data_IF_154269544910
#
_entry.id   IF_154269544910
#
_cell.length_a   1.000
_cell.length_b   1.000
_cell.length_c   1.000
_cell.angle_alpha   90.00
_cell.angle_beta   90.00
_cell.angle_gamma   90.00
#
_symmetry.space_group_name_H-M   'P 1'
#
loop_
_entity.id
_entity.type
_entity.pdbx_description
1 polymer ?
#
# COMPACT_ATOMS: atom_id res chain seq x y z
N UNK A 1 34.98 -38.41 37.53
CA UNK A 1 35.44 -37.16 37.36
C UNK A 1 34.04 -36.48 36.56
N UNK A 2 33.52 -35.29 37.38
CA UNK A 2 32.53 -34.81 36.47
C UNK A 2 33.03 -33.89 35.35
N UNK A 3 32.65 -33.73 34.25
CA UNK A 3 33.16 -32.88 32.99
C UNK A 3 32.86 -31.35 33.84
N UNK A 4 33.91 -30.16 33.53
CA UNK A 4 34.00 -29.60 33.63
C UNK A 4 33.06 -28.22 32.85
N UNK A 5 31.89 -27.55 33.51
CA UNK A 5 31.45 -26.62 32.79
C UNK A 5 31.84 -25.66 32.59
N UNK A 6 32.43 -25.29 31.60
CA UNK A 6 33.60 -24.04 30.57
C UNK A 6 32.57 -23.20 30.76
N UNK A 7 30.82 -23.47 30.38
CA UNK A 7 30.20 -22.37 29.82
C UNK A 7 29.88 -21.24 30.70
N UNK A 8 29.90 -22.26 32.00
CA UNK A 8 29.46 -21.57 33.68
C UNK A 8 30.77 -20.88 33.92
N UNK A 9 31.97 -21.05 33.60
CA UNK A 9 33.53 -20.05 33.82
C UNK A 9 33.40 -19.11 33.30
N UNK A 10 32.73 -18.87 32.12
CA UNK A 10 32.78 -17.39 31.39
C UNK A 10 32.01 -15.93 32.10
N UNK A 11 32.47 -15.09 32.05
CA UNK A 11 32.11 -13.79 32.71
C UNK A 11 30.79 -13.58 31.96
N UNK A 12 30.36 -12.49 33.16
CA UNK A 12 28.25 -12.75 33.07
C UNK A 12 28.29 -11.42 31.69
N UNK A 13 29.19 -10.35 31.72
CA UNK A 13 28.88 -9.77 30.25
C UNK A 13 29.01 -10.51 29.12
N UNK A 14 30.00 -11.31 29.06
CA UNK A 14 29.98 -12.59 28.16
C UNK A 14 28.88 -13.61 27.70
N UNK A 15 28.47 -14.12 28.16
CA UNK A 15 27.10 -14.93 28.48
C UNK A 15 26.10 -13.64 28.27
N UNK A 16 26.47 -12.59 28.84
CA UNK A 16 24.84 -11.89 28.56
C UNK A 16 24.58 -11.28 27.38
N UNK A 17 25.81 -10.18 27.19
CA UNK A 17 26.22 -9.36 25.83
C UNK A 17 26.75 -9.65 25.09
N UNK A 18 27.23 -11.07 24.46
CA UNK A 18 27.41 -11.59 23.31
C UNK A 18 26.70 -12.86 23.28
N UNK A 19 26.44 -13.44 24.02
CA UNK A 19 25.86 -15.27 23.92
C UNK A 19 24.34 -15.33 24.18
N UNK A 20 23.53 -14.61 25.21
CA UNK A 20 22.34 -14.67 25.15
C UNK A 20 21.98 -13.70 24.52
N UNK A 21 22.41 -12.35 23.84
CA UNK A 21 21.92 -11.43 23.25
C UNK A 21 21.45 -11.69 21.51
N UNK A 22 21.94 -12.72 21.53
CA UNK A 22 22.20 -13.33 20.02
C UNK A 22 21.03 -14.23 19.86
N UNK A 23 20.56 -14.74 20.86
CA UNK A 23 19.01 -16.05 21.10
C UNK A 23 18.18 -14.85 21.42
N UNK A 24 17.06 -15.76 20.51
CA UNK A 24 15.51 -15.28 20.58
C UNK A 24 15.02 -15.21 22.18
N UNK A 25 14.29 -14.03 22.32
CA UNK A 25 14.21 -13.69 23.98
C UNK A 25 13.17 -15.15 24.68
N UNK A 26 12.57 -15.88 23.99
CA UNK A 26 11.97 -17.48 24.44
C UNK A 26 13.58 -18.43 24.71
N UNK A 27 14.42 -18.07 24.45
CA UNK A 27 15.62 -18.85 24.52
C UNK A 27 16.03 -18.44 25.81
N UNK A 28 16.39 -16.99 25.48
CA UNK A 28 17.09 -16.28 26.72
C UNK A 28 16.37 -16.70 27.88
N UNK A 29 15.02 -16.72 27.93
CA UNK A 29 14.28 -17.01 29.28
C UNK A 29 14.51 -18.31 29.41
N UNK A 30 14.50 -19.50 28.71
CA UNK A 30 14.19 -20.81 29.71
C UNK A 30 15.63 -21.15 29.76
N UNK A 31 16.50 -20.08 29.73
CA UNK A 31 18.08 -20.52 30.25
C UNK A 31 17.22 -20.23 32.03
N UNK A 32 17.48 -19.32 32.27
CA UNK A 32 16.73 -18.74 33.51
C UNK A 32 16.45 -20.59 34.83
N UNK A 33 16.34 -21.59 34.37
CA UNK A 33 16.20 -22.63 34.90
C UNK A 33 17.65 -23.57 35.42
N UNK A 34 18.43 -22.76 34.11
CA UNK A 34 19.96 -23.41 34.56
C UNK A 34 20.55 -23.23 35.96
N UNK A 35 20.36 -22.30 36.86
CA UNK A 35 20.69 -21.37 38.25
C UNK A 35 20.47 -20.14 38.25
N UNK A 36 20.47 -19.76 39.59
CA UNK A 36 20.46 -18.37 40.06
C UNK A 36 21.36 -17.29 39.57
N UNK A 37 22.42 -18.21 38.64
CA UNK A 37 23.37 -16.74 37.80
C UNK A 37 22.69 -16.34 36.96
N UNK A 38 22.26 -17.80 35.93
CA UNK A 38 21.53 -17.48 34.60
C UNK A 38 20.72 -16.70 34.73
N UNK A 39 19.68 -16.98 36.04
CA UNK A 39 18.30 -15.60 36.21
C UNK A 39 18.81 -14.61 35.98
N UNK A 40 19.99 -14.11 36.23
CA UNK A 40 20.29 -12.75 36.60
C UNK A 40 21.20 -12.02 35.46
N UNK A 41 21.70 -12.77 34.37
CA UNK A 41 21.80 -12.67 33.19
C UNK A 41 21.33 -11.89 32.26
N UNK A 42 19.77 -11.53 32.29
CA UNK A 42 19.10 -10.66 32.00
C UNK A 42 19.73 -9.57 31.92
N UNK A 43 19.93 -8.99 32.97
CA UNK A 43 20.20 -7.42 33.23
C UNK A 43 21.37 -7.41 32.04
N UNK A 44 22.08 -8.02 31.67
CA UNK A 44 23.28 -7.71 30.94
C UNK A 44 22.48 -7.87 29.47
N UNK A 45 21.57 -8.24 28.97
CA UNK A 45 20.65 -8.74 27.79
C UNK A 45 20.22 -6.84 27.00
N UNK A 46 20.86 -6.36 26.10
CA UNK A 46 20.60 -4.88 25.73
C UNK A 46 19.06 -5.12 24.78
N UNK A 47 18.53 -6.30 24.42
CA UNK A 47 17.00 -6.41 23.79
C UNK A 47 16.54 -7.41 24.01
N UNK A 48 15.38 -7.27 24.46
CA UNK A 48 13.98 -8.36 24.18
C UNK A 48 13.41 -7.56 23.08
N UNK A 49 12.87 -8.81 22.43
CA UNK A 49 11.42 -8.77 21.24
C UNK A 49 10.65 -9.96 21.80
N UNK A 50 9.45 -9.68 22.05
CA UNK A 50 8.95 -10.26 22.85
C UNK A 50 7.61 -10.23 21.35
N UNK A 51 7.50 -11.99 20.93
CA UNK A 51 6.21 -11.89 19.82
C UNK A 51 5.69 -12.86 20.23
N UNK A 52 4.26 -13.12 20.60
CA UNK A 52 3.36 -13.93 20.13
C UNK A 52 3.30 -14.89 18.96
N UNK A 53 4.38 -15.41 18.86
CA UNK A 53 3.88 -16.71 17.78
C UNK A 53 3.10 -18.00 17.98
N UNK A 54 1.79 -17.47 18.85
CA UNK A 54 1.80 -19.05 19.38
C UNK A 54 0.31 -19.16 18.93
N UNK A 55 0.26 -20.39 18.16
CA UNK A 55 -1.40 -20.45 17.44
C UNK A 55 -2.50 -20.65 18.57
N UNK A 56 -4.19 -20.39 18.40
CA UNK A 56 -4.84 -20.20 18.95
C UNK A 56 -5.03 -21.14 20.16
N UNK A 57 -4.33 -22.47 20.24
CA UNK A 57 -4.69 -23.05 21.52
C UNK A 57 -3.82 -23.11 22.29
N UNK A 58 -3.08 -22.38 22.14
CA UNK A 58 -1.94 -22.77 23.32
C UNK A 58 -1.89 -20.97 23.83
N UNK A 59 -2.78 -20.16 24.13
CA UNK A 59 -3.03 -18.94 24.75
C UNK A 59 -2.00 -18.62 26.39
N UNK A 60 -2.99 -19.48 26.85
CA UNK A 60 -2.57 -19.88 28.27
C UNK A 60 -0.81 -20.06 28.62
N UNK A 61 0.09 -20.69 27.55
CA UNK A 61 1.28 -20.64 27.73
C UNK A 61 1.91 -19.18 27.92
N UNK A 62 1.49 -18.62 26.56
CA UNK A 62 2.23 -17.38 26.38
C UNK A 62 1.70 -16.15 27.49
N UNK A 63 0.47 -16.44 28.03
CA UNK A 63 -0.03 -15.26 28.77
C UNK A 63 1.06 -15.94 30.07
N UNK A 64 1.16 -17.25 30.56
CA UNK A 64 2.68 -17.79 32.03
C UNK A 64 4.10 -17.16 31.56
N UNK A 65 4.17 -17.19 30.69
CA UNK A 65 5.58 -16.84 29.98
C UNK A 65 5.32 -15.17 29.63
N UNK A 66 4.63 -14.19 29.71
CA UNK A 66 4.40 -13.10 29.56
C UNK A 66 4.79 -12.29 31.04
N UNK A 67 3.95 -13.12 31.91
CA UNK A 67 3.79 -12.77 33.54
C UNK A 67 5.09 -12.63 34.02
N UNK A 68 5.65 -14.37 34.22
CA UNK A 68 6.77 -14.65 34.48
C UNK A 68 8.11 -13.80 33.63
N UNK A 69 8.09 -13.56 32.60
CA UNK A 69 8.79 -12.55 32.04
C UNK A 69 8.93 -11.19 32.39
N UNK A 70 7.81 -10.58 32.58
CA UNK A 70 7.50 -9.42 33.12
C UNK A 70 8.15 -9.23 34.56
N UNK A 71 7.85 -10.25 34.94
CA UNK A 71 8.13 -10.58 36.91
C UNK A 71 9.30 -10.69 36.79
N UNK A 72 9.93 -11.84 36.36
CA UNK A 72 11.97 -12.08 36.41
C UNK A 72 12.32 -11.00 36.19
N UNK A 73 12.34 -9.67 34.77
CA UNK A 73 12.94 -8.94 34.39
C UNK A 73 12.49 -7.65 34.19
N UNK A 74 12.35 -7.21 35.73
CA UNK A 74 11.70 -5.58 36.21
C UNK A 74 12.72 -4.90 35.59
N UNK A 75 13.95 -4.72 35.25
CA UNK A 75 14.43 -3.22 34.39
C UNK A 75 14.90 -3.23 33.47
N UNK A 76 14.94 -4.93 32.68
CA UNK A 76 15.34 -5.19 31.09
C UNK A 76 15.25 -4.18 30.24
N UNK A 77 15.09 -3.48 29.36
CA UNK A 77 14.85 -3.22 28.31
C UNK A 77 13.98 -3.87 26.89
N UNK A 78 12.86 -3.63 27.03
CA UNK A 78 12.28 -4.09 25.83
C UNK A 78 12.26 -3.26 24.32
N UNK A 79 12.37 -3.65 23.33
CA UNK A 79 12.58 -2.74 21.99
C UNK A 79 11.38 -2.91 21.58
N UNK A 80 11.09 -4.40 21.17
CA UNK A 80 9.72 -4.59 20.22
C UNK A 80 8.59 -5.43 20.96
N UNK A 81 8.02 -4.95 21.01
CA UNK A 81 6.31 -5.98 21.37
C UNK A 81 5.55 -6.17 20.52
N UNK A 82 5.28 -7.48 20.15
CA UNK A 82 4.29 -7.80 19.47
C UNK A 82 3.77 -9.20 20.01
N UNK A 83 2.31 -8.09 19.88
CA UNK A 83 0.97 -9.27 20.75
C UNK A 83 -0.03 -9.14 19.64
N UNK A 84 -0.66 -11.11 19.82
CA UNK A 84 -1.60 -11.33 19.16
C UNK A 84 -2.71 -11.16 20.47
N UNK A 85 -3.89 -10.33 20.32
CA UNK A 85 -4.58 -9.83 21.46
C UNK A 85 -5.54 -11.21 21.31
N UNK A 86 -5.76 -12.16 21.85
CA UNK A 86 -6.23 -12.93 22.39
C UNK A 86 -6.80 -13.12 24.13
N UNK A 87 -5.69 -12.39 24.82
CA UNK A 87 -5.81 -12.03 26.38
C UNK A 87 -7.15 -11.00 26.75
N UNK A 88 -6.88 -11.40 27.59
CA UNK A 88 -8.10 -10.09 28.87
C UNK A 88 -7.28 -8.54 27.93
N UNK A 89 -7.91 -7.25 28.15
CA UNK A 89 -7.58 -6.01 27.86
C UNK A 89 -6.49 -5.68 28.90
N UNK A 90 -7.04 -5.93 30.39
CA UNK A 90 -6.08 -5.90 31.89
C UNK A 90 -4.86 -6.28 31.72
N UNK A 91 -4.37 -7.37 30.76
CA UNK A 91 -2.84 -8.48 30.91
C UNK A 91 -2.61 -7.29 29.52
N UNK A 92 -2.78 -7.03 28.80
CA UNK A 92 -2.39 -6.59 27.09
C UNK A 92 -2.03 -5.19 27.71
N UNK A 93 -3.20 -4.29 28.13
CA UNK A 93 -2.71 -2.99 28.61
C UNK A 93 -1.77 -2.76 29.62
N UNK A 94 -1.16 -3.70 30.71
CA UNK A 94 0.10 -3.94 31.43
C UNK A 94 1.10 -4.23 31.16
N UNK A 95 0.74 -5.26 29.91
CA UNK A 95 2.46 -5.58 29.37
C UNK A 95 2.73 -4.18 28.51
N UNK A 96 1.72 -3.85 27.58
CA UNK A 96 1.85 -2.62 26.51
C UNK A 96 2.96 -1.33 28.25
N UNK A 97 1.94 -1.15 28.43
CA UNK A 97 2.55 -0.09 29.86
C UNK A 97 4.27 -0.32 30.63
N UNK A 98 4.57 -1.67 31.01
CA UNK A 98 5.47 -2.08 31.01
C UNK A 98 6.61 -2.10 30.19
N UNK A 99 6.20 -2.39 28.88
CA UNK A 99 6.92 -2.05 27.88
C UNK A 99 7.42 -0.74 27.62
N UNK A 100 6.54 -0.04 27.36
CA UNK A 100 6.47 1.64 27.39
C UNK A 100 7.49 2.06 28.16
N UNK A 101 7.35 2.06 29.45
CA UNK A 101 7.96 2.03 30.80
C UNK A 101 9.61 2.02 30.39
N UNK A 102 9.77 0.95 29.69
CA UNK A 102 11.45 0.16 29.40
C UNK A 102 11.73 0.38 28.25
N UNK A 103 11.51 1.42 27.45
CA UNK A 103 12.10 2.13 26.15
C UNK A 103 11.34 1.47 24.99
N UNK A 104 10.39 1.11 25.00
CA UNK A 104 9.93 0.30 23.69
C UNK A 104 9.88 1.34 22.35
N UNK A 105 10.59 0.64 21.26
CA UNK A 105 10.48 1.20 19.98
C UNK A 105 9.86 0.71 19.00
N UNK A 106 9.22 -0.22 19.18
CA UNK A 106 8.40 -0.93 18.27
C UNK A 106 7.20 -2.03 18.88
N UNK A 107 6.09 -0.83 18.87
CA UNK A 107 4.83 -1.89 19.30
C UNK A 107 3.97 -2.02 18.53
N UNK A 108 3.28 -3.92 18.40
CA UNK A 108 2.73 -4.19 17.51
C UNK A 108 1.41 -5.36 18.14
N UNK A 109 0.20 -4.35 18.08
CA UNK A 109 -0.85 -5.30 18.37
C UNK A 109 -1.43 -5.64 17.36
N UNK A 110 -1.99 -7.02 17.33
CA UNK A 110 -2.48 -7.62 15.76
C UNK A 110 -3.43 -8.15 16.69
N UNK A 111 -5.20 -8.55 16.31
CA UNK A 111 -6.52 -9.08 16.90
C UNK A 111 -6.99 -9.67 15.92
N UNK A 112 -7.33 -11.15 15.90
CA UNK A 112 -8.29 -11.77 14.78
C UNK A 112 -9.84 -11.24 15.32
N UNK A 113 -10.09 -10.46 16.77
CA UNK A 113 -11.53 -9.91 17.13
C UNK A 113 -11.17 -8.25 17.40
N UNK A 114 -12.69 -8.04 18.07
CA UNK A 114 -12.99 -6.98 18.38
C UNK A 114 -11.77 -6.63 19.73
N UNK A 115 -11.16 -5.26 19.55
CA UNK A 115 -10.32 -5.37 20.99
C UNK A 115 -10.71 -3.69 21.15
N UNK A 116 -10.63 -3.07 22.43
CA UNK A 116 -10.83 -1.86 22.87
C UNK A 116 -9.84 -1.50 23.71
N UNK A 117 -8.70 -0.39 23.20
CA UNK A 117 -7.88 0.40 23.67
C UNK A 117 -8.03 1.58 23.79
N UNK A 118 -7.46 1.77 24.77
CA UNK A 118 -7.31 3.59 25.87
C UNK A 118 -6.02 4.30 24.94
N UNK A 119 -6.26 5.19 24.73
CA UNK A 119 -5.30 6.38 24.09
C UNK A 119 -4.18 6.54 25.31
N UNK A 120 -4.95 6.45 27.10
CA UNK A 120 -4.49 6.79 27.56
C UNK A 120 -3.39 6.23 28.12
N UNK A 121 -2.82 4.81 27.69
CA UNK A 121 -1.88 3.79 27.69
C UNK A 121 -0.78 4.64 27.23
N UNK A 122 -0.92 5.32 26.60
CA UNK A 122 0.72 5.92 26.03
C UNK A 122 0.77 7.27 26.16
N UNK A 123 0.15 7.94 26.83
CA UNK A 123 0.52 9.05 27.65
C UNK A 123 1.84 9.52 28.38
N UNK A 124 2.52 8.53 28.42
CA UNK A 124 4.00 8.27 29.24
C UNK A 124 4.78 7.28 28.01
N UNK A 125 4.46 8.21 26.79
CA UNK A 125 5.54 7.31 25.77
C UNK A 125 6.59 8.49 25.40
N UNK A 126 7.80 8.41 25.36
CA UNK A 126 8.94 9.26 24.19
C UNK A 126 9.65 8.38 23.79
N UNK A 127 9.70 6.99 23.56
CA UNK A 127 10.39 6.31 22.94
C UNK A 127 10.08 5.76 21.60
N UNK A 128 8.76 5.37 20.99
CA UNK A 128 7.96 4.85 20.08
C UNK A 128 8.12 5.28 18.86
N UNK A 129 8.85 4.63 18.16
CA UNK A 129 9.25 4.93 16.57
C UNK A 129 8.16 4.48 15.73
N UNK A 130 7.83 2.61 15.99
CA UNK A 130 6.89 2.24 14.99
C UNK A 130 5.70 1.94 16.05
N UNK A 131 4.68 2.29 15.43
CA UNK A 131 3.25 1.80 16.21
C UNK A 131 2.52 1.18 15.11
N UNK A 132 1.89 -0.37 14.93
CA UNK A 132 1.22 -0.75 14.46
C UNK A 132 -0.27 -1.21 15.46
N UNK A 133 -1.29 -1.24 14.95
CA UNK A 133 -2.25 -1.39 15.56
C UNK A 133 -3.27 -2.33 14.32
N UNK A 134 -3.14 -3.29 14.17
CA UNK A 134 -3.93 -4.57 13.05
C UNK A 134 -4.63 -5.37 13.53
N UNK A 135 -6.09 -5.26 13.48
CA UNK A 135 -7.02 -5.97 14.02
C UNK A 135 -8.19 -6.01 12.93
N UNK A 136 -9.29 -6.82 13.72
CA UNK A 136 -10.47 -7.48 12.90
C UNK A 136 -10.74 -6.20 13.21
N UNK A 137 -11.08 -5.36 14.29
CA UNK A 137 -11.64 -4.37 14.61
C UNK A 137 -11.22 -3.72 15.93
N UNK A 138 -10.77 -2.99 15.84
CA UNK A 138 -9.55 -1.85 17.40
C UNK A 138 -10.50 -0.48 17.35
N UNK A 139 -11.21 -0.53 18.63
CA UNK A 139 -11.98 0.19 19.10
C UNK A 139 -10.63 1.36 19.95
N UNK A 140 -10.64 2.59 19.42
CA UNK A 140 -9.72 3.39 20.29
C UNK A 140 -10.71 4.34 21.04
N UNK A 141 -10.30 4.41 22.46
CA UNK A 141 -11.03 4.64 23.48
C UNK A 141 -10.04 5.98 24.08
N UNK A 142 -10.97 6.92 24.72
CA UNK A 142 -10.24 8.13 25.46
C UNK A 142 -10.97 9.14 25.18
N UNK A 143 -9.94 10.52 25.70
CA UNK A 143 -10.43 11.51 25.53
C UNK A 143 -9.41 12.28 24.45
N UNK A 144 -10.00 13.04 23.41
CA UNK A 144 -8.57 14.05 22.75
C UNK A 144 -8.21 14.72 23.70
N UNK A 145 -7.01 14.96 23.48
CA UNK A 145 -5.70 15.81 24.72
C UNK A 145 -6.00 17.32 23.62
N UNK A 146 -5.89 17.90 24.64
CA UNK A 146 -5.90 19.80 24.09
C UNK A 146 -5.01 19.76 22.92
N UNK A 147 -5.65 20.87 22.10
CA UNK A 147 -5.00 20.88 20.73
C UNK A 147 -3.23 21.21 21.02
N UNK A 148 -2.50 20.32 20.01
CA UNK A 148 -0.58 20.84 19.79
C UNK A 148 -0.49 19.98 21.29
N UNK A 149 -1.19 19.45 22.11
CA UNK A 149 -0.26 18.13 22.89
C UNK A 149 0.63 16.99 21.81
N UNK A 150 2.07 17.10 22.25
CA UNK A 150 2.46 16.00 21.35
C UNK A 150 2.47 14.71 22.07
N UNK A 151 1.95 13.41 21.93
CA UNK A 151 1.80 12.08 22.22
C UNK A 151 2.72 11.58 22.17
N UNK A 152 3.57 11.09 20.83
CA UNK A 152 4.32 10.48 20.26
C UNK A 152 5.62 11.13 19.40
N UNK A 153 6.53 11.81 20.01
CA UNK A 153 7.30 12.96 19.91
C UNK A 153 8.41 11.91 19.13
N UNK A 154 8.60 10.91 19.00
CA UNK A 154 9.66 10.32 17.97
C UNK A 154 8.68 8.88 16.72
N UNK A 155 7.92 9.27 16.94
CA UNK A 155 6.86 8.13 15.86
C UNK A 155 7.49 8.55 14.55
N UNK A 156 7.61 7.42 13.59
CA UNK A 156 8.26 7.68 12.45
C UNK A 156 7.07 6.36 11.80
N UNK A 157 6.56 5.61 12.40
CA UNK A 157 5.68 5.07 11.26
C UNK A 157 4.54 4.21 12.13
N UNK A 158 3.63 4.73 11.85
CA UNK A 158 2.13 4.42 11.96
C UNK A 158 1.43 3.48 10.70
N UNK A 159 0.92 2.71 11.43
CA UNK A 159 0.26 1.85 10.68
C UNK A 159 -1.27 1.59 11.45
N UNK A 160 -2.30 1.50 10.60
CA UNK A 160 -4.05 1.56 11.37
C UNK A 160 -4.44 0.29 10.60
N UNK A 161 -5.00 -0.30 10.68
CA UNK A 161 -5.85 -1.26 10.37
C UNK A 161 -6.82 -1.41 11.12
N UNK A 162 -8.09 -1.22 10.37
CA UNK A 162 -9.23 -1.74 10.98
C UNK A 162 -9.78 -0.86 12.42
N UNK A 163 -9.06 0.49 12.40
CA UNK A 163 -9.21 1.05 13.92
C UNK A 163 -10.59 1.98 14.04
N UNK A 164 -11.33 1.81 14.87
CA UNK A 164 -12.62 2.45 14.75
C UNK A 164 -11.95 3.53 15.86
N UNK A 165 -12.29 4.85 15.27
CA UNK A 165 -11.82 5.96 16.81
C UNK A 165 -13.16 6.90 16.12
N UNK A 166 -13.78 7.91 17.61
CA UNK A 166 -13.90 8.96 17.42
C UNK A 166 -13.18 10.16 16.22
N UNK A 167 -13.91 10.94 15.32
CA UNK A 167 -12.90 11.45 14.18
C UNK A 167 -12.05 12.26 14.72
N UNK A 168 -12.27 13.05 16.14
CA UNK A 168 -11.40 14.21 16.63
C UNK A 168 -10.35 13.28 17.04
N UNK A 169 -10.11 12.19 17.60
CA UNK A 169 -9.27 11.02 18.30
C UNK A 169 -8.61 10.66 17.10
N UNK A 170 -8.97 10.42 15.74
CA UNK A 170 -8.42 10.09 14.70
C UNK A 170 -7.48 10.96 13.92
N UNK A 171 -7.86 12.29 13.98
CA UNK A 171 -7.21 13.05 13.49
C UNK A 171 -5.82 13.40 14.25
N UNK A 172 -6.08 13.54 15.40
CA UNK A 172 -5.31 13.97 16.64
C UNK A 172 -4.22 12.66 16.94
N UNK A 173 -4.85 11.66 16.53
CA UNK A 173 -3.70 10.30 16.77
C UNK A 173 -2.45 10.72 15.50
N UNK A 174 -3.27 11.51 14.17
CA UNK A 174 -2.03 11.54 12.85
C UNK A 174 -1.08 12.75 13.65
N UNK A 175 -2.23 14.15 13.95
CA UNK A 175 -1.66 15.62 14.42
C UNK A 175 -0.74 15.53 15.30
N UNK A 176 -0.53 14.41 16.43
CA UNK A 176 0.18 14.56 17.65
C UNK A 176 1.50 13.93 17.41
N UNK A 177 2.00 13.47 16.23
CA UNK A 177 2.77 12.99 15.60
C UNK A 177 3.74 13.44 14.96
N UNK A 178 4.91 14.79 15.13
CA UNK A 178 5.65 15.25 14.57
C UNK A 178 6.22 15.42 13.80
N UNK A 179 6.92 14.06 14.08
CA UNK A 179 7.70 13.19 13.34
C UNK A 179 7.47 12.34 12.01
N UNK A 180 6.20 11.89 12.08
CA UNK A 180 5.69 10.80 11.43
C UNK A 180 5.92 10.61 9.70
N UNK A 181 6.91 9.77 9.49
CA UNK A 181 7.40 9.54 8.13
C UNK A 181 6.18 8.97 7.37
N UNK A 182 5.99 8.01 7.83
CA UNK A 182 5.24 6.82 7.04
C UNK A 182 3.55 6.19 7.81
N UNK A 183 2.74 6.69 7.10
CA UNK A 183 1.36 6.43 7.64
C UNK A 183 0.78 5.37 6.44
N UNK A 184 0.45 4.21 7.21
CA UNK A 184 -0.94 3.05 6.41
C UNK A 184 -1.80 2.87 7.31
N UNK A 185 -2.80 3.02 6.43
CA UNK A 185 -3.75 2.98 6.62
C UNK A 185 -4.86 2.19 6.05
N UNK A 186 -5.18 0.96 6.65
CA UNK A 186 -6.02 -0.13 6.16
C UNK A 186 -7.26 -0.14 6.62
N UNK A 187 -8.11 -0.63 5.34
CA UNK A 187 -10.18 -0.11 6.09
C UNK A 187 -10.24 -1.50 5.42
N UNK A 188 -11.06 -2.56 6.72
CA UNK A 188 -11.19 -3.33 6.74
C UNK A 188 -13.04 -3.50 6.46
N UNK A 189 -13.63 -3.32 5.58
CA UNK A 189 -14.97 -3.15 5.95
C UNK A 189 -15.53 -4.56 5.57
N UNK A 190 -16.30 -4.90 6.50
CA UNK A 190 -16.64 -5.95 6.70
C UNK A 190 -18.80 -5.67 6.61
N UNK A 191 -19.01 -6.34 5.70
CA UNK A 191 -20.94 -5.70 5.47
C UNK A 191 -20.99 -4.77 5.33
N UNK A 192 -22.15 -3.85 5.99
CA UNK A 192 -22.64 -2.62 6.11
C UNK A 192 -21.73 -1.34 6.88
N UNK A 193 -20.73 -2.08 7.69
CA UNK A 193 -20.23 -1.34 9.09
C UNK A 193 -19.78 -0.29 7.88
N UNK A 194 -19.73 1.23 8.75
CA UNK A 194 -19.22 2.61 8.27
C UNK A 194 -17.93 2.51 8.20
N UNK A 195 -16.46 3.35 6.96
CA UNK A 195 -15.52 2.98 7.38
C UNK A 195 -14.77 3.37 8.24
N UNK A 196 -13.33 2.44 8.50
CA UNK A 196 -12.99 3.07 10.26
C UNK A 196 -12.00 4.33 9.83
N UNK A 197 -11.42 4.41 8.49
CA UNK A 197 -11.00 5.70 8.18
C UNK A 197 -11.58 6.93 8.02
N UNK A 198 -11.80 7.93 8.62
CA UNK A 198 -12.08 9.32 8.69
C UNK A 198 -11.73 9.96 7.86
N UNK A 199 -11.69 10.06 7.03
CA UNK A 199 -11.45 11.07 5.60
C UNK A 199 -10.29 12.44 5.29
N UNK A 200 -9.62 12.41 6.70
CA UNK A 200 -8.76 13.40 6.25
C UNK A 200 -7.58 12.66 6.95
N UNK A 201 -6.21 13.35 6.12
CA UNK A 201 -5.01 13.42 7.14
C UNK A 201 -4.73 14.55 6.51
N UNK A 202 -4.15 15.43 7.82
CA UNK A 202 -3.46 16.28 7.50
C UNK A 202 -2.07 16.58 8.14
N UNK A 203 -0.73 16.59 7.86
CA UNK A 203 0.76 16.65 8.24
C UNK A 203 1.68 16.87 7.34
N UNK A 204 2.46 17.53 7.82
CA UNK A 204 3.58 18.44 7.08
C UNK A 204 4.52 17.07 6.91
N UNK A 205 5.01 16.18 8.01
CA UNK A 205 5.71 15.55 8.33
C UNK A 205 5.85 14.20 7.40
N UNK A 206 4.50 14.06 6.83
CA UNK A 206 4.56 12.48 6.24
C UNK A 206 5.00 12.61 4.82
N UNK A 207 6.17 11.35 4.53
CA UNK A 207 6.56 11.30 3.23
C UNK A 207 5.91 10.20 2.28
N UNK A 208 5.80 9.25 3.31
CA UNK A 208 4.67 8.18 2.55
C UNK A 208 3.27 7.49 3.05
N UNK A 209 2.44 7.87 2.14
CA UNK A 209 0.79 7.27 2.62
C UNK A 209 0.73 6.58 1.66
N UNK A 210 0.21 5.54 2.58
CA UNK A 210 -0.69 4.08 2.15
C UNK A 210 -1.83 4.32 2.50
N UNK A 211 -3.17 4.45 1.63
CA UNK A 211 -4.53 3.90 1.68
C UNK A 211 -5.01 2.83 1.37
N UNK A 212 -5.31 1.74 2.02
CA UNK A 212 -6.01 0.72 1.13
C UNK A 212 -7.56 0.37 2.06
N UNK A 213 -8.34 0.57 1.08
CA UNK A 213 -10.16 0.75 1.33
C UNK A 213 -10.71 -0.44 0.96
N UNK A 214 -10.92 -1.23 1.87
CA UNK A 214 -11.63 -2.74 0.88
C UNK A 214 -13.31 -2.28 1.13
N UNK A 215 -14.09 -2.45 -0.27
CA UNK A 215 -15.68 -2.43 0.06
C UNK A 215 -16.32 -3.79 -0.24
N UNK A 216 -17.15 -3.86 0.30
CA UNK A 216 -18.59 -4.96 0.06
C UNK A 216 -19.33 -3.86 -1.11
N UNK A 217 -19.58 -4.66 -2.51
CA UNK A 217 -20.16 -4.53 -3.25
C UNK A 217 -21.83 -4.10 -3.15
N UNK A 218 -22.40 -3.78 -2.07
CA UNK A 218 -23.65 -3.42 -1.54
C UNK A 218 -23.55 -2.50 -0.73
N UNK A 219 -22.57 -1.80 -0.32
CA UNK A 219 -22.81 -0.10 0.34
C UNK A 219 -23.68 0.76 -0.07
N UNK A 220 -23.68 1.76 0.74
CA UNK A 220 -24.64 3.18 0.19
C UNK A 220 -23.36 3.90 0.43
N UNK A 221 -23.40 4.99 -1.01
CA UNK A 221 -21.89 5.77 -1.28
C UNK A 221 -22.58 6.85 -0.32
N UNK A 222 -21.31 6.83 0.81
CA UNK A 222 -21.49 7.88 1.75
C UNK A 222 -20.39 9.12 1.33
N UNK A 223 -21.49 10.03 1.31
CA UNK A 223 -21.25 11.16 0.78
C UNK A 223 -20.17 12.02 2.20
N UNK A 224 -18.63 11.64 2.11
CA UNK A 224 -17.81 12.34 2.41
C UNK A 224 -16.53 12.34 1.91
N UNK A 225 -15.70 13.57 1.76
CA UNK A 225 -14.47 13.48 0.26
C UNK A 225 -13.32 13.54 1.42
N UNK A 226 -12.92 12.52 0.34
CA UNK A 226 -10.99 12.78 0.83
C UNK A 226 -10.37 14.13 1.00
N UNK A 227 -9.86 14.17 2.27
CA UNK A 227 -9.00 15.64 2.35
C UNK A 227 -7.09 15.11 2.79
N UNK A 228 -7.06 15.36 1.87
CA UNK A 228 -5.22 14.94 1.93
C UNK A 228 -4.13 16.60 1.94
N UNK A 229 -3.61 16.58 3.03
CA UNK A 229 -2.88 17.96 3.24
C UNK A 229 -1.47 17.42 3.86
N UNK A 230 -0.50 16.98 2.59
CA UNK A 230 0.24 16.02 3.15
C UNK A 230 1.69 17.25 2.29
N UNK A 231 2.24 18.09 1.79
CA UNK A 231 2.86 19.12 1.45
C UNK A 231 4.01 18.20 1.05
N UNK A 232 5.04 17.98 2.02
CA UNK A 232 6.38 17.20 1.50
C UNK A 232 6.30 15.74 0.90
N UNK A 233 4.86 15.12 0.99
CA UNK A 233 4.49 13.77 0.78
C UNK A 233 5.33 13.66 -0.32
N UNK A 234 6.11 12.63 -0.87
CA UNK A 234 7.02 11.94 -1.93
C UNK A 234 6.36 10.59 -2.74
N UNK A 235 5.28 9.65 -1.46
CA UNK A 235 5.30 8.44 -2.00
C UNK A 235 3.47 8.74 -2.09
N UNK A 236 2.99 8.46 -2.72
CA UNK A 236 1.25 7.58 -2.49
C UNK A 236 1.11 6.62 -2.88
N UNK A 237 0.44 5.83 -2.42
CA UNK A 237 -0.54 4.28 -2.41
C UNK A 237 -1.60 4.82 -2.19
N UNK A 238 -3.05 4.93 -3.24
CA UNK A 238 -4.49 5.12 -2.70
C UNK A 238 -4.94 4.48 -3.26
N UNK A 239 -6.03 3.32 -2.61
CA UNK A 239 -7.36 2.50 -3.46
C UNK A 239 -8.56 3.20 -2.69
N UNK A 240 -9.23 3.24 -3.94
CA UNK A 240 -10.51 4.45 -2.91
C UNK A 240 -11.44 3.95 -3.91
N UNK A 241 -13.11 4.03 -3.42
CA UNK A 241 -13.84 4.55 -4.39
C UNK A 241 -14.36 5.49 -4.16
N UNK A 242 -14.97 6.14 -5.90
CA UNK A 242 -14.78 7.69 -6.59
C UNK A 242 -16.29 7.83 -5.83
N UNK A 243 -16.82 8.84 -4.65
CA UNK A 243 -17.70 9.49 -4.52
C UNK A 243 -17.13 11.45 -5.06
N UNK A 244 -18.71 12.02 -4.91
CA UNK A 244 -18.67 13.06 -5.53
C UNK A 244 -17.29 14.61 -4.62
N UNK A 245 -16.41 14.57 -5.29
CA UNK A 245 -15.81 15.60 -4.87
C UNK A 245 -14.76 15.56 -3.69
N UNK A 246 -13.82 14.54 -3.97
CA UNK A 246 -12.55 14.47 -3.36
C UNK A 246 -11.66 16.16 -3.48
N UNK A 247 -11.29 16.21 -2.43
CA UNK A 247 -10.37 17.26 -1.74
C UNK A 247 -8.72 17.36 -1.99
N UNK A 248 -8.50 16.95 -2.53
CA UNK A 248 -7.02 16.86 -2.21
C UNK A 248 -6.25 18.17 -2.64
N UNK A 249 -4.97 19.05 -1.68
CA UNK A 249 -4.27 20.29 -2.22
C UNK A 249 -3.22 19.39 -3.36
N UNK A 250 -2.60 20.63 -3.77
CA UNK A 250 -1.49 20.22 -4.40
C UNK A 250 -0.26 19.58 -3.99
N UNK A 251 -0.02 18.29 -3.93
CA UNK A 251 0.82 17.49 -3.80
C UNK A 251 2.38 17.98 -4.66
N UNK A 252 2.88 19.21 -4.86
CA UNK A 252 3.96 19.01 -5.04
C UNK A 252 5.85 18.73 -4.82
N UNK A 253 5.38 18.17 -3.83
CA UNK A 253 6.70 16.68 -3.40
C UNK A 253 6.58 15.26 -4.11
N UNK A 254 5.74 15.40 -4.43
CA UNK A 254 5.10 13.84 -4.91
C UNK A 254 5.56 13.49 -6.00
N UNK A 255 6.54 12.50 -6.09
CA UNK A 255 7.43 11.46 -7.07
C UNK A 255 6.51 10.18 -7.33
N UNK A 256 5.75 9.27 -6.48
CA UNK A 256 5.48 8.17 -7.26
C UNK A 256 3.71 8.21 -6.97
N UNK A 257 3.17 7.78 -7.55
CA UNK A 257 1.62 7.70 -7.49
C UNK A 257 1.01 6.33 -7.48
N UNK A 258 0.76 5.76 -6.66
CA UNK A 258 -0.27 4.37 -7.34
C UNK A 258 -1.13 4.22 -6.73
N UNK A 259 -2.24 4.60 -7.89
CA UNK A 259 -3.88 4.64 -7.61
C UNK A 259 -4.55 3.14 -7.98
N UNK A 260 -5.37 2.83 -7.10
CA UNK A 260 -6.83 1.72 -7.52
C UNK A 260 -7.83 2.19 -7.11
N UNK A 261 -8.55 3.15 -7.60
CA UNK A 261 -9.94 3.41 -7.95
C UNK A 261 -10.97 2.52 -8.48
N UNK A 262 -11.95 2.28 -7.54
CA UNK A 262 -13.08 1.96 -8.25
C UNK A 262 -14.52 2.99 -8.47
N UNK A 263 -14.73 2.61 -9.65
CA UNK A 263 -16.24 3.50 -9.75
C UNK A 263 -17.54 2.49 -9.13
N UNK A 264 -18.44 3.60 -8.26
CA UNK A 264 -19.66 3.38 -8.09
C UNK A 264 -20.62 2.86 -9.21
N UNK A 265 -21.20 1.80 -9.34
CA UNK A 265 -22.42 0.81 -10.18
C UNK A 265 -23.60 1.39 -9.47
N UNK A 266 -24.02 2.49 -9.59
CA UNK A 266 -25.67 2.71 -9.29
C UNK A 266 -26.34 2.31 -10.16
N UNK A 267 -27.74 1.38 -10.19
CA UNK A 267 -28.45 0.81 -10.80
C UNK A 267 -29.37 2.12 -11.60
N UNK A 268 -29.19 3.51 -11.52
CA UNK A 268 -30.28 4.27 -12.10
C UNK A 268 -29.63 5.65 -12.67
N UNK A 269 -28.74 6.02 -11.90
CA UNK A 269 -28.24 7.24 -12.90
C UNK A 269 -26.61 7.74 -13.15
N UNK A 270 -26.48 7.99 -13.99
CA UNK A 270 -25.24 8.08 -14.69
C UNK A 270 -23.97 9.05 -13.94
N UNK A 271 -24.06 9.50 -12.87
CA UNK A 271 -23.22 10.52 -12.14
C UNK A 271 -21.90 9.78 -11.72
N UNK A 272 -21.10 9.63 -12.24
CA UNK A 272 -19.97 8.85 -11.86
C UNK A 272 -18.84 10.21 -11.24
N UNK A 273 -18.32 10.14 -9.82
CA UNK A 273 -17.83 11.16 -9.39
C UNK A 273 -16.49 11.64 -9.72
N UNK A 274 -16.23 12.37 -9.40
CA UNK A 274 -15.31 13.58 -10.07
C UNK A 274 -13.82 13.36 -9.23
N UNK A 275 -12.40 12.87 -10.38
CA UNK A 275 -11.43 12.33 -9.75
C UNK A 275 -10.21 13.82 -10.87
N UNK A 276 -10.84 14.93 -10.90
CA UNK A 276 -10.19 15.88 -11.21
C UNK A 276 -8.90 16.69 -10.54
N UNK A 277 -9.39 17.21 -8.89
CA UNK A 277 -9.06 17.52 -8.25
C UNK A 277 -7.53 16.67 -7.54
N UNK A 278 -7.29 15.05 -8.02
CA UNK A 278 -6.85 14.03 -7.52
C UNK A 278 -5.72 14.13 -8.93
N UNK A 279 -6.03 13.89 -9.76
CA UNK A 279 -5.13 13.91 -11.05
C UNK A 279 -4.36 15.06 -10.98
N UNK A 280 -5.10 16.64 -10.79
CA UNK A 280 -4.09 17.81 -10.63
C UNK A 280 -3.39 17.74 -9.70
N UNK A 281 -3.71 17.17 -8.10
CA UNK A 281 -3.01 16.96 -7.28
C UNK A 281 -1.79 15.95 -7.92
N UNK A 282 -1.45 15.00 -8.78
CA UNK A 282 -0.98 14.26 -8.88
C UNK A 282 0.03 14.77 -10.52
N UNK A 283 -0.15 15.34 -10.69
CA UNK A 283 0.40 16.07 -11.75
C UNK A 283 2.01 16.06 -12.26
N UNK A 284 2.78 16.10 -11.32
CA UNK A 284 4.08 16.31 -11.11
C UNK A 284 4.79 15.12 -10.75
N UNK A 285 4.55 13.74 -11.07
CA UNK A 285 4.67 12.79 -10.54
C UNK A 285 5.78 12.19 -11.51
N UNK A 286 6.97 11.46 -10.99
CA UNK A 286 7.75 10.70 -12.12
C UNK A 286 7.16 9.18 -12.56
N UNK A 287 6.73 8.64 -11.73
CA UNK A 287 5.89 7.20 -11.90
C UNK A 287 4.64 7.18 -11.22
N UNK A 288 4.02 7.02 -12.25
CA UNK A 288 2.37 6.75 -11.95
C UNK A 288 1.79 4.63 -12.46
N UNK A 289 1.45 4.62 -11.62
CA UNK A 289 0.53 3.40 -11.28
C UNK A 289 -1.04 3.10 -11.46
N UNK A 290 -1.39 2.62 -12.32
CA UNK A 290 -2.95 2.38 -12.22
C UNK A 290 -3.79 1.09 -12.56
N UNK A 291 -4.38 0.52 -11.64
CA UNK A 291 -5.07 -0.43 -11.64
C UNK A 291 -5.98 -0.31 -12.80
N UNK A 292 -6.78 -1.48 -13.05
CA UNK A 292 -7.59 -1.55 -14.28
C UNK A 292 -8.94 -0.50 -13.89
N UNK A 293 -9.65 -0.42 -12.16
CA UNK A 293 -10.57 0.48 -12.39
C UNK A 293 -10.04 1.87 -12.15
N UNK A 294 -8.82 2.06 -11.88
CA UNK A 294 -8.07 3.64 -12.02
C UNK A 294 -8.30 4.24 -13.76
N UNK A 295 -7.73 3.15 -14.52
CA UNK A 295 -7.64 3.27 -15.53
C UNK A 295 -9.59 3.58 -16.22
N UNK A 296 -10.51 3.25 -15.92
CA UNK A 296 -11.71 3.29 -15.86
C UNK A 296 -12.34 4.50 -15.65
N UNK A 297 -11.57 4.31 -14.31
CA UNK A 297 -12.54 6.13 -13.16
C UNK A 297 -11.49 7.45 -14.32
N UNK A 298 -10.42 7.75 -14.69
CA UNK A 298 -9.90 8.11 -15.19
C UNK A 298 -10.32 8.64 -16.83
N UNK A 299 -11.15 7.60 -17.42
CA UNK A 299 -12.04 7.40 -18.53
C UNK A 299 -13.25 8.09 -18.41
N UNK A 300 -14.26 7.98 -17.16
CA UNK A 300 -15.69 8.75 -17.23
C UNK A 300 -15.16 9.67 -16.20
N UNK A 301 -14.06 9.86 -15.23
CA UNK A 301 -14.21 11.31 -14.20
C UNK A 301 -13.56 12.15 -14.39
N UNK A 302 -12.50 12.31 -15.15
CA UNK A 302 -11.60 12.95 -16.04
C UNK A 302 -11.76 13.46 -16.79
N UNK A 303 -13.21 15.13 -17.02
CA UNK A 303 -13.34 15.39 -18.11
C UNK A 303 -11.94 16.34 -18.55
N UNK A 304 -11.40 16.96 -17.59
CA UNK A 304 -9.68 17.95 -18.01
C UNK A 304 -8.60 17.61 -17.12
N UNK A 305 -8.10 16.07 -17.78
CA UNK A 305 -7.04 15.28 -17.57
C UNK A 305 -5.84 16.89 -17.93
N UNK A 306 -5.08 16.77 -16.94
CA UNK A 306 -3.77 17.86 -16.82
C UNK A 306 -2.75 17.26 -17.62
N UNK A 307 -1.51 17.87 -18.52
CA UNK A 307 -0.63 17.44 -18.76
C UNK A 307 0.57 17.30 -17.41
N UNK A 308 1.00 15.88 -17.77
CA UNK A 308 2.00 15.09 -17.25
C UNK A 308 3.76 15.41 -17.46
N UNK A 309 4.21 16.34 -17.52
CA UNK A 309 5.16 16.97 -18.22
C UNK A 309 6.29 16.47 -17.42
N UNK A 310 6.45 16.11 -15.84
CA UNK A 310 7.42 15.55 -14.79
C UNK A 310 6.91 14.08 -15.28
N UNK A 311 6.22 12.87 -15.79
CA UNK A 311 6.72 11.66 -15.77
C UNK A 311 7.03 11.03 -16.56
N UNK A 312 7.83 9.76 -16.23
CA UNK A 312 8.78 9.53 -17.07
C UNK A 312 8.55 7.69 -17.13
N UNK A 313 8.03 7.44 -16.04
CA UNK A 313 7.40 6.05 -15.96
C UNK A 313 5.78 6.07 -15.45
N UNK A 314 4.67 5.52 -16.45
CA UNK A 314 3.71 5.33 -16.94
C UNK A 314 3.54 3.25 -16.32
N UNK A 315 2.84 2.75 -15.57
CA UNK A 315 2.69 1.30 -15.34
C UNK A 315 1.17 1.25 -15.27
N UNK A 316 0.20 0.14 -16.22
CA UNK A 316 -0.94 -0.06 -15.79
C UNK A 316 -1.12 -1.52 -15.90
N UNK A 317 -2.38 -1.72 -14.84
CA UNK A 317 -2.80 -3.20 -14.91
C UNK A 317 -4.06 -3.49 -15.78
N UNK A 318 -4.30 -4.71 -16.37
CA UNK A 318 -5.20 -4.67 -17.49
C UNK A 318 -6.00 -5.59 -17.02
N UNK A 319 -7.24 -6.33 -17.64
CA UNK A 319 -8.12 -7.05 -17.07
C UNK A 319 -9.10 -7.31 -18.29
N UNK A 320 -9.90 -8.42 -18.24
CA UNK A 320 -10.75 -8.40 -19.38
C UNK A 320 -12.47 -7.79 -19.14
N UNK A 321 -12.27 -7.19 -17.74
CA UNK A 321 -13.54 -6.18 -17.56
C UNK A 321 -13.56 -5.00 -17.65
N UNK A 322 -12.55 -4.41 -17.81
CA UNK A 322 -12.01 -3.20 -17.90
C UNK A 322 -11.46 -3.00 -19.29
N UNK A 323 -11.53 -1.50 -19.77
CA UNK A 323 -10.81 -1.47 -21.46
C UNK A 323 -10.07 -0.18 -20.96
N UNK A 324 -9.08 0.00 -22.10
CA UNK A 324 -8.11 0.65 -22.47
C UNK A 324 -8.54 2.36 -22.73
N UNK A 325 -9.94 2.49 -22.30
CA UNK A 325 -10.34 4.27 -22.70
C UNK A 325 -9.62 4.91 -22.97
N UNK A 326 -9.17 5.26 -21.52
CA UNK A 326 -8.27 6.53 -20.76
C UNK A 326 -6.78 6.64 -21.45
N UNK A 327 -6.12 5.23 -21.97
CA UNK A 327 -4.72 5.03 -22.39
C UNK A 327 -4.41 6.02 -23.54
N UNK A 328 -5.32 5.97 -24.64
CA UNK A 328 -4.65 6.81 -25.62
C UNK A 328 -4.54 8.30 -25.27
N UNK A 329 -5.14 8.99 -23.95
CA UNK A 329 -5.40 10.59 -23.47
C UNK A 329 -4.22 10.85 -22.54
N UNK A 330 -3.84 9.45 -21.50
CA UNK A 330 -2.64 9.68 -20.97
C UNK A 330 -1.67 9.67 -21.51
N UNK A 331 -1.78 8.92 -22.54
CA UNK A 331 -0.68 8.87 -23.68
C UNK A 331 -0.10 10.42 -24.23
N UNK A 332 -0.74 10.54 -24.53
CA UNK A 332 -1.11 12.28 -25.56
C UNK A 332 -0.88 13.54 -24.28
N UNK A 333 -0.99 13.49 -23.02
CA UNK A 333 -0.86 14.08 -22.01
C UNK A 333 0.56 13.87 -20.97
N UNK A 334 0.97 13.23 -21.54
CA UNK A 334 2.53 12.69 -21.16
C UNK A 334 3.56 12.49 -22.27
N UNK A 335 3.73 14.10 -22.49
CA UNK A 335 4.64 14.13 -23.51
C UNK A 335 6.59 13.51 -23.30
N UNK A 336 7.23 12.98 -22.20
CA UNK A 336 8.15 13.08 -21.59
C UNK A 336 8.06 11.15 -21.47
N UNK A 337 7.39 11.03 -21.55
CA UNK A 337 6.93 9.15 -20.81
C UNK A 337 8.73 8.58 -21.50
N UNK A 338 8.99 8.15 -20.74
CA UNK A 338 9.74 7.00 -21.50
C UNK A 338 9.72 5.27 -21.20
N UNK A 339 9.36 5.14 -20.31
CA UNK A 339 8.58 4.00 -19.78
C UNK A 339 7.05 3.21 -20.02
N UNK A 340 6.55 2.56 -20.92
CA UNK A 340 5.49 2.25 -20.39
C UNK A 340 5.29 0.91 -20.17
N UNK A 341 4.78 0.43 -18.67
CA UNK A 341 4.14 -1.10 -18.41
C UNK A 341 3.34 -1.08 -18.09
N UNK A 342 2.98 -2.38 -18.65
CA UNK A 342 1.70 -3.07 -18.58
C UNK A 342 1.29 -4.00 -18.15
N UNK A 343 0.72 -4.98 -17.15
CA UNK A 343 0.66 -5.83 -16.60
C UNK A 343 -0.57 -6.74 -17.08
N UNK A 344 -0.54 -7.81 -18.35
CA UNK A 344 -1.45 -8.55 -19.11
C UNK A 344 -2.07 -7.61 -20.23
N UNK A 345 -2.24 -8.31 -21.11
CA UNK A 345 -2.31 -7.46 -22.55
C UNK A 345 -3.27 -7.76 -22.62
N UNK A 346 -4.22 -8.51 -21.92
CA UNK A 346 -5.49 -8.88 -22.54
C UNK A 346 -6.77 -7.29 -21.81
N UNK A 347 -7.96 -7.58 -22.09
CA UNK A 347 -8.71 -6.18 -22.07
C UNK A 347 -10.37 -6.08 -22.73
N UNK A 348 -11.05 -5.52 -22.07
CA UNK A 348 -12.41 -5.62 -22.51
C UNK A 348 -12.67 -4.77 -24.06
N UNK A 349 -12.68 -5.37 -24.94
CA UNK A 349 -13.04 -4.19 -26.36
C UNK A 349 -13.71 -3.73 -26.00
N UNK A 350 -13.76 -2.57 -26.47
CA UNK A 350 -14.15 -1.42 -26.51
C UNK A 350 -14.78 -0.91 -27.85
N UNK A 351 -15.86 0.24 -28.11
CA UNK A 351 -15.51 1.35 -29.35
C UNK A 351 -14.66 2.36 -29.08
N UNK A 352 -14.07 2.77 -28.19
CA UNK A 352 -13.24 3.86 -27.56
C UNK A 352 -11.84 3.01 -26.58
N UNK A 353 -11.55 2.31 -26.84
CA UNK A 353 -9.83 1.89 -26.57
C UNK A 353 -9.08 2.44 -27.88
N UNK A 354 -9.57 3.29 -28.59
CA UNK A 354 -8.53 4.62 -29.56
C UNK A 354 -7.47 3.58 -30.52
N UNK A 355 -6.89 4.50 -30.21
CA UNK A 355 -5.52 3.68 -31.23
C UNK A 355 -4.31 3.19 -30.71
N UNK A 356 -4.38 3.41 -29.19
CA UNK A 356 -3.53 2.36 -28.36
C UNK A 356 -3.86 0.66 -28.37
N UNK A 357 -4.90 0.57 -28.42
CA UNK A 357 -5.39 -0.72 -29.29
C UNK A 357 -5.60 -1.31 -30.19
N UNK A 358 -5.28 -2.73 -30.55
CA UNK A 358 -4.81 -2.96 -31.70
C UNK A 358 -6.23 -3.74 -32.38
N UNK A 359 -7.49 -3.51 -31.50
CA UNK A 359 -8.83 -3.69 -31.78
C UNK A 359 -9.70 -3.20 -32.88
N UNK A 360 -10.14 -3.87 -33.67
CA UNK A 360 -11.09 -3.24 -34.87
C UNK A 360 -12.06 -3.29 -34.04
N UNK A 361 -12.82 -2.29 -33.92
CA UNK A 361 -14.25 -1.94 -33.57
C UNK A 361 -14.91 -2.29 -34.65
N UNK A 362 -16.26 -2.81 -34.78
CA UNK A 362 -17.62 -3.28 -35.83
C UNK A 362 -17.93 -1.84 -35.95
N UNK A 363 -17.77 -1.66 -37.09
CA UNK A 363 -19.22 -0.02 -37.67
C UNK A 363 -20.49 0.21 -36.82
N UNK A 364 -20.98 -1.11 -37.37
CA UNK A 364 -22.11 -0.79 -36.66
C UNK A 364 -22.92 -0.44 -35.60
N UNK A 365 -21.61 -0.51 -34.20
CA UNK A 365 -21.94 -0.19 -33.11
C UNK A 365 -21.06 1.36 -32.96
N UNK A 366 -20.91 1.92 -33.91
CA UNK A 366 -20.12 3.24 -33.73
C UNK A 366 -20.90 4.52 -34.24
N UNK A 367 -21.65 3.93 -34.87
CA UNK A 367 -23.13 4.62 -34.86
C UNK A 367 -24.35 4.95 -33.74
N UNK A 368 -24.67 3.90 -33.38
CA UNK A 368 -25.45 3.77 -31.96
C UNK A 368 -25.22 4.43 -30.85
N UNK A 369 -24.04 4.45 -30.67
CA UNK A 369 -23.41 4.84 -28.98
C UNK A 369 -23.01 6.30 -29.32
N UNK A 370 -23.06 6.74 -30.72
CA UNK A 370 -22.58 8.43 -31.12
C UNK A 370 -23.97 9.09 -30.53
N UNK A 371 -25.45 8.52 -30.50
CA UNK A 371 -26.69 9.23 -30.19
C UNK A 371 -26.45 9.23 -28.49
N UNK A 372 -26.47 8.67 -27.80
CA UNK A 372 -26.27 8.20 -26.37
C UNK A 372 -25.69 8.78 -25.54
N UNK A 373 -24.39 9.44 -25.40
CA UNK A 373 -23.62 9.68 -24.65
C UNK A 373 -22.80 11.01 -25.22
N UNK A 374 -23.44 11.97 -25.88
CA UNK A 374 -22.43 13.18 -26.52
C UNK A 374 -21.87 14.68 -25.55
N UNK A 375 -21.37 14.19 -24.89
CA UNK A 375 -20.52 15.30 -23.83
C UNK A 375 -19.39 14.93 -23.86
N UNK A 376 -19.03 13.48 -24.33
CA UNK A 376 -17.48 13.31 -24.42
C UNK A 376 -16.47 15.11 -25.25
N UNK A 377 -15.72 14.96 -24.70
CA UNK A 377 -15.18 16.39 -25.05
C UNK A 377 -14.23 15.93 -26.78
N UNK A 378 -14.25 16.84 -27.29
CA UNK A 378 -13.76 16.33 -28.98
C UNK A 378 -12.18 16.05 -28.98
N UNK A 379 -11.68 14.52 -28.87
CA UNK A 379 -10.38 15.04 -29.35
C UNK A 379 -9.46 13.65 -29.88
N UNK A 380 -10.90 13.68 -30.86
CA UNK A 380 -10.13 13.10 -32.02
C UNK A 380 -9.68 14.50 -32.96
N UNK A 381 -8.52 14.86 -32.12
CA UNK A 381 -7.27 16.03 -33.00
C UNK A 381 -6.56 15.58 -33.58
N UNK A 382 -6.69 15.51 -34.86
CA UNK A 382 -5.98 14.71 -36.47
C UNK A 382 -5.12 13.41 -36.25
N UNK A 383 -5.91 12.26 -36.79
CA UNK A 383 -5.83 11.29 -37.62
C UNK A 383 -4.11 10.45 -37.53
N UNK A 384 -3.84 10.85 -36.26
CA UNK A 384 -2.00 10.07 -35.85
C UNK A 384 -2.29 9.36 -34.76
N UNK A 385 -1.55 8.47 -34.77
CA UNK A 385 -1.69 7.13 -33.92
C UNK A 385 -1.10 8.02 -32.17
N UNK A 386 -1.53 7.55 -31.18
CA UNK A 386 -1.17 8.05 -29.88
C UNK A 386 0.36 7.63 -29.60
N UNK A 387 0.75 6.35 -30.41
CA UNK A 387 1.81 5.40 -29.71
C UNK A 387 2.85 5.85 -30.47
N UNK A 388 2.45 6.49 -32.00
CA UNK A 388 3.51 7.15 -32.90
C UNK A 388 3.82 8.43 -32.80
N UNK A 389 3.13 9.01 -31.82
CA UNK A 389 3.85 10.64 -31.17
C UNK A 389 4.25 10.27 -29.67
N UNK A 390 4.43 9.05 -29.53
CA UNK A 390 4.51 8.85 -27.83
C UNK A 390 6.30 8.47 -28.06
N UNK A 391 7.37 9.00 -27.10
CA UNK A 391 8.75 8.62 -27.13
C UNK A 391 9.37 7.64 -26.21
N UNK A 392 7.91 6.49 -25.95
CA UNK A 392 8.58 5.59 -25.09
C UNK A 392 9.72 4.90 -25.80
N UNK A 393 10.65 4.80 -24.42
CA UNK A 393 11.99 4.16 -25.05
C UNK A 393 12.11 2.47 -24.74
N UNK A 394 11.53 2.33 -23.31
CA UNK A 394 11.12 1.24 -22.85
C UNK A 394 9.29 0.77 -22.40
N UNK A 395 9.21 -0.81 -22.97
CA UNK A 395 8.35 -0.98 -22.98
C UNK A 395 8.04 -2.41 -22.25
N UNK A 396 7.53 -2.51 -20.87
CA UNK A 396 7.93 -3.63 -20.01
C UNK A 396 6.07 -4.40 -20.03
N UNK A 397 6.13 -5.71 -20.40
CA UNK A 397 5.48 -6.60 -20.41
C UNK A 397 5.14 -7.58 -19.63
N UNK A 398 4.48 -7.34 -18.62
CA UNK A 398 4.27 -8.60 -17.59
C UNK A 398 2.97 -9.89 -17.63
N UNK A 399 3.20 -11.27 -17.08
CA UNK A 399 1.75 -12.20 -17.66
C UNK A 399 1.72 -12.40 -18.77
N UNK A 400 3.09 -12.38 -19.72
CA UNK A 400 2.32 -12.94 -21.30
C UNK A 400 2.03 -14.19 -21.54
N UNK A 401 0.89 -14.29 -21.51
CA UNK A 401 0.07 -15.56 -22.38
C UNK A 401 0.15 -16.23 -24.00
N UNK A 402 0.20 -15.43 -24.52
CA UNK A 402 0.71 -15.28 -26.39
C UNK A 402 -0.43 -15.62 -26.62
N UNK A 403 -1.79 -15.40 -26.14
CA UNK A 403 -2.79 -15.74 -26.88
C UNK A 403 -2.65 -14.59 -28.08
N UNK A 404 -3.74 -14.96 -29.27
CA UNK A 404 -3.82 -14.32 -30.67
C UNK A 404 -4.28 -13.08 -30.20
N UNK A 405 -4.64 -12.46 -29.55
CA UNK A 405 -4.79 -10.94 -29.08
C UNK A 405 -3.77 -10.20 -28.41
N UNK A 406 -2.98 -11.07 -27.23
CA UNK A 406 -1.87 -10.43 -27.17
C UNK A 406 -1.04 -10.37 -28.36
N UNK A 407 -0.54 -11.71 -28.62
CA UNK A 407 -0.02 -11.38 -30.19
C UNK A 407 0.19 -10.03 -31.08
N UNK A 408 -1.48 -10.01 -31.60
CA UNK A 408 -1.65 -8.38 -32.06
C UNK A 408 -1.55 -7.37 -32.00
N UNK A 409 -2.06 -7.10 -30.32
CA UNK A 409 -1.34 -6.10 -29.54
C UNK A 409 0.04 -5.64 -29.85
N UNK A 410 0.92 -7.09 -29.16
CA UNK A 410 1.97 -6.41 -29.39
C UNK A 410 3.02 -6.00 -30.48
N UNK A 411 2.20 -7.15 -31.72
CA UNK A 411 2.80 -6.04 -33.51
C UNK A 411 2.17 -4.75 -33.17
N UNK A 412 1.08 -4.67 -32.77
CA UNK A 412 0.43 -3.10 -33.18
C UNK A 412 1.99 -2.34 -32.16
N UNK A 413 1.78 -2.55 -31.12
CA UNK A 413 2.61 -2.27 -30.20
C UNK A 413 4.24 -1.72 -31.07
N UNK A 414 4.97 -2.76 -31.46
CA UNK A 414 5.90 -3.11 -31.95
C UNK A 414 6.09 -2.41 -33.55
N UNK A 415 4.82 -2.35 -34.34
CA UNK A 415 5.23 -1.53 -35.14
C UNK A 415 4.48 -0.21 -34.88
N UNK A 416 3.98 0.31 -34.39
CA UNK A 416 3.99 2.11 -34.19
C UNK A 416 4.82 2.41 -32.84
N UNK A 417 5.41 2.04 -31.88
CA UNK A 417 6.32 3.16 -31.10
C UNK A 417 8.00 3.42 -32.19
N UNK A 418 7.70 4.01 -32.24
CA UNK A 418 9.05 4.31 -33.17
C UNK A 418 10.45 4.73 -32.38
N UNK A 419 10.26 5.20 -31.04
CA UNK A 419 11.74 5.34 -30.28
C UNK A 419 11.86 4.06 -29.17
N UNK A 420 11.44 3.09 -29.66
CA UNK A 420 11.65 1.95 -28.48
C UNK A 420 12.87 1.53 -28.60
N UNK A 421 13.80 1.23 -27.59
CA UNK A 421 14.90 1.04 -27.66
C UNK A 421 15.13 -0.64 -26.51
N UNK A 422 13.96 -0.79 -25.39
CA UNK A 422 14.34 -2.19 -25.27
C UNK A 422 12.79 -2.37 -25.02
N UNK A 423 11.91 -3.75 -25.00
CA UNK A 423 11.20 -4.62 -24.81
C UNK A 423 11.12 -5.22 -23.53
N UNK A 424 10.80 -5.14 -22.34
CA UNK A 424 10.70 -6.69 -21.81
C UNK A 424 9.56 -7.07 -21.33
N UNK A 425 10.04 -8.65 -21.22
CA UNK A 425 8.86 -9.28 -21.48
C UNK A 425 8.93 -10.82 -19.90
N UNK A 426 7.99 -10.74 -18.84
CA UNK A 426 7.74 -11.48 -18.24
C UNK A 426 6.74 -12.35 -18.66
N UNK A 427 6.55 -13.67 -18.74
CA UNK A 427 5.82 -14.71 -19.45
C UNK A 427 4.78 -14.66 -17.85
N UNK A 428 4.18 -15.47 -17.97
CA UNK A 428 2.86 -16.09 -16.82
C UNK A 428 3.38 -17.51 -16.34
N UNK A 429 3.29 -17.38 -15.39
CA UNK A 429 3.93 -18.94 -14.30
C UNK A 429 3.00 -20.09 -15.17
N UNK A 430 3.59 -20.63 -15.80
CA UNK A 430 3.07 -22.26 -16.53
C UNK A 430 3.03 -21.95 -18.26
N UNK A 431 3.38 -21.48 -18.95
CA UNK A 431 3.32 -21.09 -20.61
C UNK A 431 4.85 -21.87 -21.18
N UNK A 432 5.03 -22.20 -22.14
CA UNK A 432 5.94 -22.92 -22.57
C UNK A 432 6.59 -21.93 -23.41
N UNK A 433 7.62 -21.12 -22.32
CA UNK A 433 8.58 -20.25 -22.83
C UNK A 433 9.12 -19.95 -24.10
N UNK A 434 9.87 -20.95 -24.57
CA UNK A 434 10.54 -21.20 -26.10
C UNK A 434 9.94 -20.76 -27.35
N UNK A 435 8.62 -21.32 -27.45
CA UNK A 435 7.64 -20.55 -28.52
C UNK A 435 7.49 -19.42 -28.80
N UNK A 436 6.97 -19.32 -27.46
CA UNK A 436 6.04 -17.47 -26.99
C UNK A 436 7.73 -17.03 -27.31
N UNK A 437 8.87 -16.81 -27.14
CA UNK A 437 9.98 -16.23 -27.20
C UNK A 437 10.72 -16.08 -28.74
N UNK A 438 10.38 -17.21 -29.41
CA UNK A 438 10.36 -17.27 -30.89
C UNK A 438 9.33 -16.38 -31.57
N UNK A 439 8.34 -16.59 -31.57
CA UNK A 439 7.21 -15.78 -32.12
C UNK A 439 7.48 -14.25 -32.01
N UNK A 440 7.35 -13.84 -30.08
CA UNK A 440 8.03 -12.60 -30.19
C UNK A 440 8.78 -12.23 -30.97
N UNK A 441 10.33 -12.64 -30.88
CA UNK A 441 11.45 -12.43 -32.10
C UNK A 441 11.24 -12.10 -33.49
N UNK A 442 10.14 -12.77 -33.97
CA UNK A 442 9.24 -12.30 -35.52
C UNK A 442 8.48 -11.53 -35.95
N UNK A 443 8.42 -10.87 -34.81
CA UNK A 443 7.49 -9.85 -35.05
C UNK A 443 8.38 -8.64 -35.45
N UNK A 444 7.66 -7.81 -36.63
CA UNK A 444 8.16 -6.43 -36.94
C UNK A 444 7.98 -5.38 -36.46
N UNK A 445 9.57 -4.58 -36.20
CA UNK A 445 9.61 -3.23 -35.29
C UNK A 445 9.58 -2.24 -35.88
N UNK A 446 9.12 -1.24 -35.52
CA UNK A 446 9.37 0.39 -36.67
C UNK A 446 10.34 0.80 -36.11
N UNK A 447 11.42 0.50 -34.87
CA UNK A 447 12.30 1.00 -34.62
C UNK A 447 13.48 0.05 -34.67
N UNK A 448 14.40 0.20 -35.44
CA UNK A 448 15.32 -0.59 -35.97
C UNK A 448 16.35 -0.40 -34.75
N UNK A 449 16.28 0.12 -33.47
CA UNK A 449 17.12 -0.07 -32.04
C UNK A 449 16.18 -0.83 -31.29
N UNK A 450 15.53 -1.32 -31.35
CA UNK A 450 14.38 -2.05 -30.17
C UNK A 450 14.90 -3.51 -29.94
N UNK A 451 15.28 -3.52 -29.09
CA UNK A 451 15.55 -4.71 -28.77
C UNK A 451 14.76 -5.77 -27.68
N UNK A 452 14.57 -7.11 -27.61
CA UNK A 452 13.52 -7.37 -26.72
C UNK A 452 14.29 -8.29 -26.04
N UNK A 453 14.34 -8.29 -24.26
CA UNK A 453 14.50 -9.03 -23.11
C UNK A 453 13.29 -9.57 -22.30
N UNK A 454 13.82 -11.20 -22.43
CA UNK A 454 13.02 -11.85 -21.23
C UNK A 454 13.36 -11.78 -20.28
N UNK A 455 12.57 -11.31 -19.21
CA UNK A 455 12.61 -11.12 -17.62
C UNK A 455 12.17 -12.03 -16.89
#
# INVERSE_FOLDING_TARGET
>A
MGSRDFISSLPDEVLGKKILSLLPTKLVVSTSVLSKRWRNLFHFVDNFDLEDSTPLRNADGFSDFMEKTVSLQSNCPIKRLTLNSYYERSSVDRWISSALERGCLELNLQSQYRNYLDIGIFSRNNTLVKLTLSSYQTFLLGNVPPEGTVFFPTLKILSLGAVVADPALYNWLISGCPVLEELFIHDVGYGDDQPTWTRSVVSASIKRLTIYFHISHNTVPYQDNAEIKTPNLEFLDYSALLSDGSNVDYLDSLAEARLDLRLWELPTTYQFGEVTNLVAAIRNVKTLHLSTGSLEAFYYCCYTMPVFDKLLHLSIESDKENGWQALPRLLLKSPNLQTLAIKGLVHKVTYRCGNACACTSKPKKKELYKRYLDESPPSEVEGRCCLSTCRVKVLEISGYGGSSKEVKQMEHFLGKLKYLETVKIGFEEDNNSEYLRANLMTLARASSKCNIQFI
#
